data_IF_614953434664
#
_entry.id   IF_614953434664
#
_cell.length_a   1.000
_cell.length_b   1.000
_cell.length_c   1.000
_cell.angle_alpha   90.00
_cell.angle_beta   90.00
_cell.angle_gamma   90.00
#
_symmetry.space_group_name_H-M   'P 1'
#
loop_
_entity.id
_entity.type
_entity.pdbx_description
1 polymer ?
#
# COMPACT_ATOMS: atom_id res chain seq x y z
N UNK A 1 -2.16 -19.91 -14.89
CA UNK A 1 -3.79 -20.13 -15.70
C UNK A 1 -4.55 -21.11 -14.50
N UNK A 2 -5.36 -20.57 -14.32
CA UNK A 2 -6.22 -21.50 -12.66
C UNK A 2 -7.50 -21.80 -13.56
N UNK A 3 -7.74 -21.34 -14.62
CA UNK A 3 -9.14 -21.47 -15.41
C UNK A 3 -10.78 -21.52 -14.70
N UNK A 4 -11.10 -22.53 -14.48
CA UNK A 4 -12.42 -21.72 -13.77
C UNK A 4 -12.46 -22.59 -11.95
N UNK A 5 -10.56 -22.69 -11.88
CA UNK A 5 -11.17 -23.46 -10.51
C UNK A 5 -9.92 -22.88 -9.33
N UNK A 6 -9.79 -23.04 -8.18
CA UNK A 6 -8.81 -22.23 -7.65
C UNK A 6 -7.14 -22.94 -7.49
N UNK A 7 -6.45 -22.72 -7.14
CA UNK A 7 -5.21 -22.90 -7.03
C UNK A 7 -4.49 -22.68 -5.91
N UNK A 8 -3.46 -23.53 -5.69
CA UNK A 8 -2.67 -22.79 -4.12
C UNK A 8 -1.31 -23.45 -4.69
N UNK A 9 -0.43 -21.97 -4.79
CA UNK A 9 0.88 -21.94 -4.94
C UNK A 9 1.70 -21.93 -4.10
N UNK A 10 3.03 -23.16 -3.59
CA UNK A 10 3.64 -22.29 -2.24
C UNK A 10 4.72 -21.56 -2.77
N UNK A 11 5.48 -20.87 -2.26
CA UNK A 11 6.29 -19.62 -2.17
C UNK A 11 6.95 -20.01 -1.11
N UNK A 12 8.41 -20.78 -2.61
CA UNK A 12 9.29 -21.93 -1.97
C UNK A 12 9.24 -22.51 -0.72
N UNK A 13 9.61 -22.21 0.32
CA UNK A 13 9.66 -22.47 1.72
C UNK A 13 9.06 -21.12 2.78
N UNK A 14 8.64 -20.29 2.29
CA UNK A 14 8.87 -19.07 2.83
C UNK A 14 6.88 -19.05 3.01
N UNK A 15 6.43 -19.59 2.36
CA UNK A 15 4.75 -18.99 2.10
C UNK A 15 3.60 -19.60 1.58
N UNK A 16 2.61 -19.24 1.38
CA UNK A 16 1.55 -19.72 0.08
C UNK A 16 0.76 -18.74 -0.62
N UNK A 17 0.17 -18.56 -1.74
CA UNK A 17 -0.57 -17.94 -2.53
C UNK A 17 -2.05 -18.94 -2.69
N UNK A 18 -2.95 -18.33 -2.60
CA UNK A 18 -4.24 -19.22 -2.88
C UNK A 18 -4.37 -18.12 -4.09
N UNK A 19 -4.85 -18.51 -5.11
CA UNK A 19 -5.38 -18.26 -6.71
C UNK A 19 -6.72 -18.36 -7.13
N UNK A 20 -7.37 -17.23 -6.81
CA UNK A 20 -9.09 -17.89 -7.61
C UNK A 20 -9.21 -18.03 -8.60
N UNK A 21 -10.16 -18.58 -8.89
CA UNK A 21 -10.54 -18.93 -10.54
C UNK A 21 -10.64 -17.72 -11.17
N UNK A 22 -10.36 -17.83 -12.70
CA UNK A 22 -9.89 -17.25 -13.97
C UNK A 22 -8.56 -16.21 -13.22
N UNK A 23 -7.65 -16.56 -12.42
CA UNK A 23 -6.32 -16.25 -12.15
C UNK A 23 -5.19 -16.57 -13.56
N UNK A 24 -4.88 -15.69 -13.60
CA UNK A 24 -3.34 -15.20 -14.84
C UNK A 24 -2.36 -14.90 -13.78
N UNK A 25 -1.27 -15.48 -13.12
CA UNK A 25 0.31 -15.69 -12.95
C UNK A 25 1.34 -16.14 -13.35
N UNK A 26 2.38 -15.25 -13.99
CA UNK A 26 3.40 -15.64 -14.37
C UNK A 26 4.49 -15.49 -13.00
N UNK A 27 5.58 -16.14 -13.08
CA UNK A 27 6.90 -16.67 -12.35
C UNK A 27 7.76 -15.32 -13.28
N UNK A 28 8.86 -14.34 -12.84
CA UNK A 28 9.44 -13.61 -13.28
C UNK A 28 10.86 -14.14 -12.86
N UNK A 29 10.77 -14.33 -11.79
CA UNK A 29 12.48 -14.64 -10.79
C UNK A 29 12.00 -15.51 -9.81
N UNK A 30 12.79 -16.55 -9.48
CA UNK A 30 13.38 -17.23 -8.90
C UNK A 30 14.59 -17.75 -7.86
N UNK A 31 14.90 -17.07 -6.81
CA UNK A 31 16.45 -17.15 -6.33
C UNK A 31 16.66 -17.26 -4.57
N UNK A 32 17.62 -17.78 -3.75
CA UNK A 32 17.64 -17.67 -2.80
C UNK A 32 17.84 -15.99 -1.97
N UNK A 33 17.44 -15.42 -3.24
CA UNK A 33 17.79 -13.87 -2.64
C UNK A 33 16.05 -12.96 -2.79
N UNK A 34 15.18 -13.82 -3.91
CA UNK A 34 13.85 -13.18 -4.00
C UNK A 34 12.72 -13.97 -4.86
N UNK A 35 11.33 -14.34 -4.89
CA UNK A 35 10.39 -14.72 -5.33
C UNK A 35 10.17 -14.08 -6.07
N UNK A 36 9.40 -13.57 -7.12
CA UNK A 36 8.86 -12.49 -7.82
C UNK A 36 7.88 -13.24 -8.76
N UNK A 37 6.57 -12.48 -8.94
CA UNK A 37 5.32 -13.04 -9.56
C UNK A 37 5.11 -12.29 -10.29
N UNK A 38 4.19 -12.19 -11.33
CA UNK A 38 3.67 -11.76 -12.14
C UNK A 38 2.26 -11.71 -12.32
N UNK A 39 1.58 -11.05 -11.68
CA UNK A 39 -0.16 -11.21 -11.84
C UNK A 39 -0.58 -10.54 -12.80
N UNK A 40 -1.07 -11.10 -14.02
CA UNK A 40 -1.70 -9.91 -15.01
C UNK A 40 -2.85 -10.07 -14.87
N UNK A 41 -3.84 -10.90 -14.14
CA UNK A 41 -5.15 -10.51 -13.93
C UNK A 41 -5.98 -11.45 -12.66
N UNK A 42 -6.92 -11.92 -12.43
CA UNK A 42 -7.39 -12.08 -11.46
C UNK A 42 -7.25 -11.90 -10.13
N UNK A 43 -7.43 -12.81 -8.84
CA UNK A 43 -7.67 -12.85 -7.44
C UNK A 43 -6.04 -13.69 -6.84
N UNK A 44 -5.63 -13.12 -5.96
CA UNK A 44 -4.58 -13.83 -4.84
C UNK A 44 -5.01 -13.43 -3.49
N UNK A 45 -4.60 -14.35 -2.65
CA UNK A 45 -4.51 -14.52 -1.08
C UNK A 45 -3.00 -14.69 -0.82
N UNK A 46 -1.68 -13.92 -0.97
CA UNK A 46 -0.73 -14.27 -0.22
C UNK A 46 -0.35 -14.03 1.67
N UNK A 47 -0.10 -15.21 2.23
CA UNK A 47 0.65 -15.22 3.02
C UNK A 47 2.31 -16.06 3.24
N UNK A 48 2.73 -14.77 3.63
CA UNK A 48 4.64 -14.72 3.53
C UNK A 48 4.92 -14.53 5.05
N UNK A 49 5.90 -15.46 5.68
CA UNK A 49 6.51 -15.31 7.08
C UNK A 49 8.00 -15.47 6.41
N UNK A 50 8.90 -14.47 5.74
CA UNK A 50 10.05 -14.52 5.77
C UNK A 50 10.64 -13.11 5.88
N UNK A 51 12.03 -13.22 6.14
CA UNK A 51 12.94 -11.42 6.12
C UNK A 51 11.63 -10.66 4.86
N UNK A 52 11.90 -9.74 5.15
CA UNK A 52 11.48 -8.35 4.41
C UNK A 52 11.99 -8.60 3.07
N UNK A 53 11.23 -8.14 1.87
CA UNK A 53 11.54 -7.76 0.63
C UNK A 53 12.25 -9.46 -0.16
N UNK A 54 11.81 -10.38 0.21
CA UNK A 54 12.29 -11.78 -0.37
C UNK A 54 11.31 -12.47 -1.15
N UNK A 55 10.02 -11.91 -1.23
CA UNK A 55 8.63 -11.66 -2.17
C UNK A 55 7.96 -10.55 -2.35
N UNK A 56 8.22 -10.67 -3.91
CA UNK A 56 7.52 -9.01 -4.57
C UNK A 56 6.11 -9.85 -5.69
N UNK A 57 5.65 -9.35 -6.19
CA UNK A 57 4.27 -9.53 -6.80
C UNK A 57 4.64 -7.77 -7.77
N UNK A 58 4.73 -8.18 -9.03
CA UNK A 58 4.44 -6.96 -9.71
C UNK A 58 2.91 -7.41 -10.65
N UNK A 59 2.12 -6.23 -10.34
CA UNK A 59 0.87 -6.00 -11.70
C UNK A 59 1.14 -5.18 -12.57
N UNK A 60 0.33 -5.33 -14.17
CA UNK A 60 0.38 -4.14 -14.91
C UNK A 60 0.54 -2.56 -14.46
N UNK A 61 0.17 -2.16 -12.90
CA UNK A 61 0.10 -1.25 -12.73
C UNK A 61 0.81 -1.00 -11.24
N UNK A 62 1.09 -1.90 -10.74
CA UNK A 62 1.63 -1.81 -9.36
C UNK A 62 2.76 -2.48 -9.08
N UNK A 63 3.98 -2.21 -8.69
CA UNK A 63 5.19 -3.11 -7.64
C UNK A 63 4.62 -3.61 -6.79
N UNK A 64 4.41 -4.28 -5.51
CA UNK A 64 3.85 -4.49 -4.52
C UNK A 64 5.24 -5.60 -3.64
N UNK A 65 5.73 -5.02 -2.88
CA UNK A 65 7.26 -5.85 -2.10
C UNK A 65 6.69 -6.06 -0.77
N UNK A 66 6.49 -7.50 -0.14
CA UNK A 66 5.86 -8.13 0.92
C UNK A 66 7.31 -7.97 1.62
N UNK A 67 6.57 -7.41 2.93
CA UNK A 67 7.84 -7.16 4.05
C UNK A 67 7.39 -8.23 4.82
N UNK A 68 6.98 -9.16 5.65
CA UNK A 68 6.40 -10.17 5.84
C UNK A 68 4.43 -9.85 6.01
N UNK A 69 4.30 -10.70 5.12
CA UNK A 69 2.56 -9.81 5.61
C UNK A 69 1.55 -10.73 5.02
N UNK A 70 0.48 -10.57 5.43
CA UNK A 70 -1.01 -11.29 4.68
C UNK A 70 -1.70 -10.29 4.07
N UNK A 71 -1.81 -10.58 2.94
CA UNK A 71 -2.71 -9.92 1.78
C UNK A 71 -3.53 -10.30 0.83
N UNK A 72 -4.58 -9.73 0.25
CA UNK A 72 -5.36 -10.22 -0.93
C UNK A 72 -5.12 -8.92 -1.62
N UNK A 73 -4.77 -9.33 -2.83
CA UNK A 73 -4.72 -8.67 -4.17
C UNK A 73 -5.76 -9.20 -5.42
N UNK A 74 -6.55 -8.21 -5.68
CA UNK A 74 -7.40 -8.19 -6.82
C UNK A 74 -7.10 -7.73 -8.15
N UNK A 75 -6.60 -7.34 -9.33
CA UNK A 75 -6.58 -6.76 -10.97
C UNK A 75 -7.12 -7.52 -12.06
N UNK A 76 -7.88 -6.65 -12.85
CA UNK A 76 -8.05 -7.07 -13.78
C UNK A 76 -7.52 -6.83 -15.32
N UNK A 77 -7.84 -6.98 -16.34
CA UNK A 77 -7.49 -7.22 -17.21
C UNK A 77 -6.54 -5.78 -17.94
N UNK A 78 -7.35 -4.85 -17.43
CA UNK A 78 -6.43 -3.42 -17.56
C UNK A 78 -5.85 -3.06 -16.55
N UNK A 79 -5.38 -3.74 -15.87
CA UNK A 79 -4.33 -3.18 -14.38
C UNK A 79 -4.93 -2.43 -13.23
N UNK A 80 -6.45 -2.52 -13.43
CA UNK A 80 -7.28 -2.01 -12.03
C UNK A 80 -7.78 -2.85 -11.32
N UNK A 81 -7.52 -2.93 -9.88
CA UNK A 81 -7.76 -3.74 -8.94
C UNK A 81 -7.47 -2.93 -7.17
N UNK A 82 -7.67 -3.70 -6.71
CA UNK A 82 -6.98 -3.22 -5.09
C UNK A 82 -6.47 -4.60 -4.51
N UNK A 83 -5.18 -3.89 -3.70
CA UNK A 83 -4.84 -4.60 -2.41
C UNK A 83 -5.62 -4.52 -0.99
N UNK A 84 -5.90 -5.97 -0.23
CA UNK A 84 -6.45 -4.85 1.09
C UNK A 84 -5.13 -5.85 2.11
N UNK A 85 -4.47 -5.09 3.37
CA UNK A 85 -3.42 -5.76 3.68
C UNK A 85 -3.72 -6.37 5.25
N UNK A 86 -3.51 -7.49 6.05
CA UNK A 86 -4.35 -8.54 6.49
C UNK A 86 -3.58 -8.42 7.81
N UNK A 87 -2.39 -8.76 7.66
CA UNK A 87 -1.38 -8.55 8.34
C UNK A 87 0.05 -8.03 8.31
N UNK A 88 1.11 -7.43 8.90
CA UNK A 88 2.47 -7.42 8.48
C UNK A 88 2.28 -5.74 7.86
N UNK A 89 2.66 -5.41 6.94
CA UNK A 89 2.83 -4.19 5.94
C UNK A 89 3.50 -4.65 4.19
N UNK A 90 2.81 -4.55 3.44
CA UNK A 90 4.03 -4.09 1.98
C UNK A 90 4.10 -2.95 1.21
N UNK A 91 5.19 -2.54 0.72
CA UNK A 91 5.17 -1.54 -0.02
C UNK A 91 4.36 -1.67 -1.23
N UNK A 92 4.10 -0.31 -2.22
CA UNK A 92 3.88 -0.07 -3.31
C UNK A 92 3.87 1.10 -4.25
N UNK A 93 4.27 0.79 -5.02
CA UNK A 93 5.46 1.86 -6.35
C UNK A 93 4.42 1.52 -7.41
N UNK A 94 4.09 2.68 -8.20
CA UNK A 94 3.71 2.31 -9.57
C UNK A 94 4.90 1.23 -10.75
N UNK A 95 4.36 1.26 -11.60
CA UNK A 95 4.75 0.48 -12.33
C UNK A 95 5.98 0.90 -12.99
N UNK A 96 5.61 2.31 -13.60
CA UNK A 96 6.87 2.89 -14.38
C UNK A 96 7.68 3.86 -13.39
N UNK A 97 8.05 3.35 -12.67
CA UNK A 97 9.08 4.04 -11.60
C UNK A 97 8.23 5.12 -10.72
N UNK A 98 8.52 5.54 -9.46
CA UNK A 98 8.09 6.02 -8.78
C UNK A 98 8.34 6.24 -6.86
N UNK A 99 7.92 6.84 -6.51
CA UNK A 99 7.55 6.94 -4.92
C UNK A 99 6.80 5.56 -4.19
N UNK A 100 7.86 5.24 -3.30
CA UNK A 100 7.05 3.88 -2.61
C UNK A 100 6.37 4.73 -1.25
N UNK A 101 4.75 3.96 -1.30
CA UNK A 101 4.66 3.89 -0.07
C UNK A 101 4.16 2.74 0.39
N UNK A 102 3.87 3.14 1.88
CA UNK A 102 3.69 1.51 2.44
C UNK A 102 2.45 1.82 3.34
N UNK A 103 1.63 0.15 3.22
CA UNK A 103 0.08 -0.15 3.49
C UNK A 103 0.59 -1.24 4.15
N UNK A 104 0.21 -0.79 5.80
CA UNK A 104 0.36 -1.82 6.85
C UNK A 104 -0.96 -2.36 6.81
N UNK A 105 -1.23 -3.43 8.11
CA UNK A 105 -2.56 -4.38 8.39
C UNK A 105 -3.55 -3.34 8.62
N UNK A 106 -4.69 -3.94 8.30
CA UNK A 106 -5.85 -2.82 8.23
C UNK A 106 -6.12 -1.63 7.22
N UNK A 107 -5.04 -1.93 6.22
CA UNK A 107 -5.50 -0.70 5.03
C UNK A 107 -6.01 -1.53 3.73
N UNK A 108 -6.57 -0.77 2.68
CA UNK A 108 -6.69 -0.93 1.32
C UNK A 108 -5.92 0.40 1.04
N UNK A 109 -5.80 -0.60 -0.55
CA UNK A 109 -5.16 0.85 -1.47
C UNK A 109 -5.84 0.59 -2.93
N UNK A 110 -6.35 1.16 -3.77
CA UNK A 110 -6.75 0.95 -5.10
C UNK A 110 -4.95 0.92 -5.45
N UNK A 111 -5.20 -0.04 -6.87
CA UNK A 111 -4.44 0.09 -8.13
C UNK A 111 -5.26 0.57 -9.44
N UNK A 112 -4.60 1.04 -10.10
CA UNK A 112 -4.64 1.68 -11.49
C UNK A 112 -3.66 2.13 -11.98
N UNK A 113 -3.71 1.71 -13.26
CA UNK A 113 -3.01 2.81 -14.22
C UNK A 113 -2.27 3.91 -13.87
N UNK A 114 -1.27 4.19 -14.73
CA UNK A 114 -0.36 5.44 -14.15
C UNK A 114 1.15 5.69 -13.28
N UNK A 115 1.50 6.78 -12.83
CA UNK A 115 2.77 6.99 -12.36
C UNK A 115 2.18 7.48 -10.62
N UNK A 116 1.44 7.14 -10.06
CA UNK A 116 1.20 7.13 -8.72
C UNK A 116 0.58 6.17 -8.07
N UNK A 117 1.10 5.26 -6.73
CA UNK A 117 0.36 4.16 -6.27
C UNK A 117 -0.51 4.82 -5.61
N UNK A 118 -1.63 3.78 -5.40
CA UNK A 118 -3.29 4.01 -4.84
C UNK A 118 -3.24 4.41 -3.27
N UNK A 119 -3.46 5.70 -2.69
CA UNK A 119 -3.28 5.69 -1.42
C UNK A 119 -3.68 4.96 -0.37
N UNK A 120 -2.93 4.34 0.70
CA UNK A 120 -3.29 3.41 1.77
C UNK A 120 -4.59 4.12 2.25
N UNK A 121 -5.62 3.40 2.53
CA UNK A 121 -7.03 4.52 3.67
C UNK A 121 -7.37 2.50 4.79
N UNK A 122 -7.42 3.39 5.96
CA UNK A 122 -7.87 2.14 6.98
C UNK A 122 -9.23 1.88 6.75
N UNK A 123 -9.45 0.58 6.46
CA UNK A 123 -10.63 0.54 6.48
C UNK A 123 -12.55 0.66 7.04
N UNK A 124 -12.40 1.26 7.63
CA UNK A 124 -13.10 2.50 8.33
C UNK A 124 -13.39 3.94 8.09
N UNK A 125 -11.90 4.01 7.16
CA UNK A 125 -12.40 5.48 6.69
C UNK A 125 -13.75 6.05 6.13
N UNK A 126 -13.95 7.74 6.00
CA UNK A 126 -15.53 8.11 5.98
C UNK A 126 -15.56 8.00 4.35
N UNK A 127 -16.57 8.06 4.13
CA UNK A 127 -16.74 7.96 2.43
C UNK A 127 -16.20 9.26 2.10
N UNK A 128 -16.15 10.41 2.55
CA UNK A 128 -15.71 12.01 1.99
C UNK A 128 -14.10 11.40 1.68
N UNK A 129 -13.35 10.70 2.65
CA UNK A 129 -11.86 10.26 2.50
C UNK A 129 -11.83 9.77 1.27
N UNK A 130 -12.57 8.37 1.24
CA UNK A 130 -12.52 7.49 0.30
C UNK A 130 -12.62 8.18 -1.14
N UNK A 131 -13.99 8.60 -1.13
CA UNK A 131 -13.82 9.62 -2.57
C UNK A 131 -13.12 10.46 -3.29
N UNK A 132 -11.85 11.46 -2.44
CA UNK A 132 -11.36 12.19 -2.25
C UNK A 132 -9.57 11.62 -2.92
N UNK A 133 -9.33 10.43 -1.72
CA UNK A 133 -8.33 9.84 -2.32
C UNK A 133 -8.64 8.91 -3.64
N UNK A 134 -10.08 8.63 -4.03
CA UNK A 134 -10.52 8.09 -5.48
C UNK A 134 -10.17 8.95 -6.42
N UNK A 135 -10.54 10.66 -6.16
CA UNK A 135 -10.18 11.38 -7.10
C UNK A 135 -8.43 11.82 -7.34
N UNK A 136 -8.14 11.92 -6.32
CA UNK A 136 -6.35 12.03 -6.06
C UNK A 136 -5.24 10.53 -6.59
N UNK A 137 -6.15 9.78 -7.00
CA UNK A 137 -5.63 8.49 -7.51
C UNK A 137 -6.02 8.27 -9.22
N UNK A 138 -6.55 9.11 -9.35
CA UNK A 138 -7.33 9.02 -10.64
C UNK A 138 -6.18 10.58 -11.56
N UNK A 139 -5.69 11.41 -10.14
CA UNK A 139 -5.20 12.67 -11.09
C UNK A 139 -5.89 13.55 -11.00
N UNK A 140 -6.97 13.81 -10.16
CA UNK A 140 -8.24 14.48 -10.30
C UNK A 140 -7.99 16.41 -9.43
N UNK A 141 -7.60 17.21 -10.87
CA UNK A 141 -7.46 18.39 -10.03
C UNK A 141 -8.09 19.10 -8.95
N UNK A 142 -7.07 19.69 -8.18
CA UNK A 142 -8.20 19.69 -6.51
C UNK A 142 -8.31 18.79 -5.50
N UNK A 143 -7.79 17.45 -5.70
CA UNK A 143 -7.28 16.42 -5.35
C UNK A 143 -6.77 15.89 -3.66
N UNK A 144 -5.45 16.83 -3.66
CA UNK A 144 -5.25 17.20 -2.48
C UNK A 144 -5.77 17.75 -1.95
N UNK A 145 -6.72 18.77 -2.00
CA UNK A 145 -7.19 19.46 -0.81
C UNK A 145 -8.66 18.98 -0.24
N UNK A 146 -9.14 18.26 -0.90
CA UNK A 146 -10.34 17.36 -0.92
C UNK A 146 -9.84 16.07 0.02
N UNK A 147 -9.12 15.54 0.20
CA UNK A 147 -7.71 14.46 0.80
C UNK A 147 -7.76 15.63 2.43
N UNK A 148 -7.00 16.46 2.37
CA UNK A 148 -7.08 17.24 3.40
C UNK A 148 -8.12 17.63 4.44
N UNK A 149 -8.92 17.96 3.61
CA UNK A 149 -10.29 18.57 4.36
C UNK A 149 -11.11 17.35 5.06
N UNK A 150 -10.83 15.84 4.36
CA UNK A 150 -12.18 15.13 4.89
C UNK A 150 -11.47 14.17 5.94
N UNK A 151 -9.87 14.01 5.91
CA UNK A 151 -8.80 13.24 6.59
C UNK A 151 -9.05 13.48 8.07
N UNK A 152 -9.07 12.98 8.89
CA UNK A 152 -8.79 12.66 10.62
C UNK A 152 -7.45 12.17 11.10
N UNK A 153 -7.50 12.12 12.39
CA UNK A 153 -6.67 11.21 13.01
C UNK A 153 -6.51 10.05 12.55
N UNK A 154 -7.27 9.36 12.22
CA UNK A 154 -7.52 8.05 11.60
C UNK A 154 -6.60 7.95 10.66
N UNK A 155 -6.94 8.68 9.71
CA UNK A 155 -6.51 8.95 8.44
C UNK A 155 -4.92 9.24 8.18
N UNK A 156 -4.00 9.08 9.78
CA UNK A 156 -2.49 9.35 9.11
C UNK A 156 -2.07 8.40 8.77
N UNK A 157 -2.18 7.27 8.35
CA UNK A 157 -1.41 6.90 7.00
C UNK A 157 -1.82 7.08 5.96
N UNK A 158 -2.71 7.30 5.83
CA UNK A 158 -3.10 7.90 4.11
C UNK A 158 -2.58 9.67 3.70
N UNK A 159 -2.31 10.44 4.84
CA UNK A 159 -1.36 11.15 4.93
C UNK A 159 0.29 11.71 4.81
N UNK A 160 0.64 10.70 5.75
CA UNK A 160 1.93 10.53 5.70
C UNK A 160 2.36 10.12 3.96
N UNK A 161 1.47 9.00 3.74
CA UNK A 161 1.86 8.38 2.65
C UNK A 161 1.72 9.32 0.83
N UNK A 162 1.00 10.22 1.40
CA UNK A 162 0.42 11.85 0.51
C UNK A 162 1.62 12.41 1.12
N UNK A 163 1.98 12.46 1.71
CA UNK A 163 3.57 13.29 2.24
C UNK A 163 4.46 12.89 1.15
N UNK A 164 4.53 11.74 1.35
CA UNK A 164 5.49 10.88 0.49
C UNK A 164 5.57 11.09 -1.00
N UNK A 165 4.54 11.20 -1.60
CA UNK A 165 4.55 11.33 -2.78
C UNK A 165 4.29 12.91 -3.54
N UNK A 166 3.64 13.57 -2.86
CA UNK A 166 3.75 15.38 -2.97
C UNK A 166 4.87 15.52 -1.87
N UNK A 167 6.27 15.60 -2.20
CA UNK A 167 7.27 16.26 -1.86
C UNK A 167 7.16 17.58 -1.73
N UNK A 168 7.33 18.05 0.03
CA UNK A 168 7.23 19.54 0.29
C UNK A 168 6.57 20.44 -0.19
N UNK A 169 4.89 19.68 0.06
CA UNK A 169 3.89 20.52 0.46
C UNK A 169 3.83 20.83 1.93
N UNK A 170 3.46 22.16 1.94
CA UNK A 170 3.19 22.58 3.29
C UNK A 170 2.42 22.50 3.60
N UNK A 171 0.87 22.13 2.70
CA UNK A 171 -0.37 21.66 3.23
C UNK A 171 -0.75 20.83 3.80
N UNK A 172 -0.07 19.47 3.11
CA UNK A 172 0.01 18.11 3.40
C UNK A 172 0.99 18.34 4.98
N UNK A 173 2.09 18.64 5.05
CA UNK A 173 2.83 18.46 6.18
C UNK A 173 1.95 18.91 7.53
N UNK A 174 1.63 20.37 7.00
CA UNK A 174 1.47 20.85 8.26
C UNK A 174 -0.85 20.04 8.52
N UNK A 175 -1.14 19.59 7.67
CA UNK A 175 -2.35 18.47 8.10
C UNK A 175 -1.63 17.61 8.65
N UNK A 176 -0.57 16.73 8.34
CA UNK A 176 0.30 15.54 8.85
C UNK A 176 0.19 16.34 10.48
N UNK A 177 1.05 17.07 10.73
CA UNK A 177 1.48 17.93 12.08
C UNK A 177 0.65 17.63 12.83
N UNK A 178 -0.29 18.55 12.12
CA UNK A 178 -1.80 18.78 13.28
C UNK A 178 -2.95 17.29 13.61
N UNK A 179 -2.69 16.33 12.74
CA UNK A 179 -3.84 14.96 13.16
C UNK A 179 -2.92 13.48 13.82
N UNK A 180 -1.60 13.83 13.37
CA UNK A 180 -0.37 13.10 13.82
C UNK A 180 0.79 13.23 14.62
N UNK A 181 0.47 13.99 15.57
CA UNK A 181 2.08 14.73 15.84
C UNK A 181 3.10 13.66 16.56
N UNK A 182 4.03 14.34 15.94
CA UNK A 182 5.35 13.17 16.22
C UNK A 182 5.94 14.10 17.39
N UNK A 183 6.70 13.44 18.28
CA UNK A 183 8.35 14.01 19.60
C UNK A 183 8.99 13.98 18.51
N UNK A 184 9.28 13.36 17.34
CA UNK A 184 10.41 13.44 16.85
C UNK A 184 10.60 13.97 15.75
N UNK A 185 9.58 14.12 14.74
CA UNK A 185 9.53 14.53 13.75
C UNK A 185 8.74 15.91 13.33
N UNK A 186 9.23 17.33 12.82
CA UNK A 186 8.25 17.96 12.67
C UNK A 186 8.17 18.71 11.05
N UNK A 187 6.96 19.55 11.13
CA UNK A 187 6.96 20.00 9.82
C UNK A 187 7.92 20.86 9.23
N UNK A 188 8.68 21.60 10.27
CA UNK A 188 10.09 22.20 9.49
C UNK A 188 11.03 21.34 9.33
N UNK A 189 11.40 20.59 10.28
CA UNK A 189 12.04 19.23 9.45
C UNK A 189 12.09 18.83 8.13
N UNK A 190 10.51 18.43 8.18
CA UNK A 190 10.25 17.56 6.88
C UNK A 190 10.02 18.28 5.60
N UNK A 191 10.15 20.07 6.02
CA UNK A 191 9.77 20.38 4.66
C UNK A 191 12.01 20.79 4.35
N UNK A 192 12.69 20.02 4.95
CA UNK A 192 13.80 20.68 4.54
C UNK A 192 14.74 18.93 4.44
N UNK A 193 14.38 18.20 5.05
CA UNK A 193 14.62 16.91 4.93
C UNK A 193 13.30 15.79 4.23
N UNK A 194 13.61 15.17 3.03
CA UNK A 194 12.40 14.50 2.62
C UNK A 194 12.98 13.11 3.50
N UNK A 195 13.60 13.07 3.46
CA UNK A 195 14.21 11.32 4.91
C UNK A 195 13.27 11.54 6.10
N UNK A 196 13.28 12.49 6.97
CA UNK A 196 12.45 12.81 7.65
C UNK A 196 10.56 12.00 7.53
N UNK A 197 9.86 12.66 6.80
CA UNK A 197 8.94 11.90 6.18
C UNK A 197 8.99 10.56 6.04
N UNK A 198 9.63 9.74 5.38
CA UNK A 198 10.06 8.20 5.62
C UNK A 198 10.08 7.75 6.83
N UNK A 199 11.07 8.40 8.33
CA UNK A 199 10.40 8.05 9.60
C UNK A 199 9.51 8.57 10.50
N UNK A 200 8.67 9.51 9.77
CA UNK A 200 7.27 9.77 10.43
C UNK A 200 6.43 8.66 9.81
N UNK A 201 6.52 8.15 9.38
CA UNK A 201 5.44 6.80 8.42
C UNK A 201 6.24 6.17 9.15
N UNK A 202 7.52 5.74 9.28
CA UNK A 202 7.64 4.15 9.84
C UNK A 202 7.25 4.56 11.46
N UNK A 203 7.08 5.69 12.06
CA UNK A 203 6.55 5.43 13.64
C UNK A 203 4.99 5.79 13.43
N UNK A 204 4.02 6.02 12.33
CA UNK A 204 2.87 6.06 12.11
C UNK A 204 2.59 4.98 11.56
N UNK A 205 2.96 3.83 10.93
CA UNK A 205 3.31 2.28 10.43
C UNK A 205 3.23 1.46 11.68
N UNK A 206 3.94 1.66 12.55
CA UNK A 206 4.56 0.87 14.21
C UNK A 206 3.49 0.82 14.67
N UNK A 207 3.01 2.49 15.00
CA UNK A 207 1.53 2.25 15.92
C UNK A 207 0.03 1.76 15.12
N UNK A 208 0.30 2.01 13.82
CA UNK A 208 -0.86 1.47 13.47
C UNK A 208 -1.29 0.27 13.27
N UNK A 209 0.15 -1.09 13.30
CA UNK A 209 0.11 -2.30 13.25
C UNK A 209 0.12 -2.60 14.91
N UNK A 210 0.21 -2.10 15.78
CA UNK A 210 -0.13 -2.51 17.00
C UNK A 210 -1.27 -2.37 17.58
N UNK A 211 -2.07 -0.74 17.08
CA UNK A 211 -3.84 -0.73 16.99
C UNK A 211 -4.46 -1.87 16.59
N UNK A 212 -4.23 -2.18 15.60
CA UNK A 212 -5.02 -3.13 14.67
C UNK A 212 -4.79 -4.86 15.39
N UNK A 213 -3.17 -4.82 15.83
CA UNK A 213 -3.30 -6.41 16.91
C UNK A 213 -4.11 -6.35 18.21
N UNK A 214 -4.45 -5.06 18.50
CA UNK A 214 -5.48 -5.18 19.53
C UNK A 214 -6.88 -5.25 19.32
N UNK A 215 -7.20 -5.31 18.24
CA UNK A 215 -8.80 -5.25 17.60
C UNK A 215 -9.11 -6.89 17.25
N UNK A 216 -7.97 -7.49 17.13
CA UNK A 216 -8.41 -8.67 16.74
C UNK A 216 -7.92 -9.96 17.65
N UNK A 217 -8.52 -9.49 18.89
CA UNK A 217 -8.49 -10.27 20.49
C UNK A 217 -9.95 -10.17 20.65
#
# INVERSE_FOLDING_TARGET
DTGGREATLAIANIGTARLGAGTRVRLDATSAQQHRLHLEHGSMHAWVTAPPRLFAITTPSTAVTDLGCEYAIDVDAKGVGSITVISGKVELQAAAEGQIIVAPAGTHAAIRPGNRPGLPMVKASSMALAEAVAAYDRGDAGAVQAVLAAATETDAITLVNLAVVEPGNPHVLQRLGALAPSAAWTVDVAMTDPGAVVKWREEIVSAQIFIDSLIDR
#
